data_IF_111796756696
#
_entry.id   IF_111796756696
#
_cell.length_a   1.000
_cell.length_b   1.000
_cell.length_c   1.000
_cell.angle_alpha   90.00
_cell.angle_beta   90.00
_cell.angle_gamma   90.00
#
_symmetry.space_group_name_H-M   'P 1'
#
loop_
_entity.id
_entity.type
_entity.pdbx_description
1 polymer ?
#
# COMPACT_ATOMS: atom_id res chain seq x y z
N UNK A 1 -32.19 -24.30 -21.63
CA UNK A 1 -32.78 -22.90 -21.75
C UNK A 1 -30.95 -22.39 -21.19
N UNK A 2 -30.41 -23.20 -22.41
CA UNK A 2 -29.03 -22.26 -22.34
C UNK A 2 -28.48 -21.06 -22.46
N UNK A 3 -29.14 -19.78 -21.85
CA UNK A 3 -28.87 -18.66 -22.39
C UNK A 3 -27.62 -18.30 -22.21
N UNK A 4 -27.12 -17.99 -22.99
CA UNK A 4 -25.41 -17.72 -23.30
C UNK A 4 -24.72 -17.32 -22.48
N UNK A 5 -23.59 -17.56 -21.39
CA UNK A 5 -23.07 -16.76 -20.64
C UNK A 5 -22.54 -15.40 -21.53
N UNK A 6 -22.22 -14.88 -22.79
CA UNK A 6 -22.06 -14.28 -23.38
C UNK A 6 -23.11 -13.20 -23.78
N UNK A 7 -24.12 -13.05 -23.63
CA UNK A 7 -25.35 -12.43 -23.82
C UNK A 7 -24.76 -11.66 -22.52
N UNK A 8 -24.72 -11.89 -21.19
CA UNK A 8 -24.38 -10.89 -19.61
C UNK A 8 -22.90 -10.35 -19.59
N UNK A 9 -22.12 -10.72 -20.81
CA UNK A 9 -20.92 -10.00 -20.76
C UNK A 9 -20.64 -8.68 -21.96
N UNK A 10 -22.03 -8.59 -22.65
CA UNK A 10 -21.63 -7.61 -24.07
C UNK A 10 -21.68 -6.08 -23.65
N UNK A 11 -22.44 -5.93 -22.26
CA UNK A 11 -22.81 -4.55 -21.69
C UNK A 11 -21.78 -4.10 -20.65
N UNK A 12 -21.12 -4.61 -20.61
CA UNK A 12 -19.74 -4.06 -19.45
C UNK A 12 -18.68 -2.99 -19.95
N UNK A 13 -18.64 -1.61 -20.13
CA UNK A 13 -18.45 -1.03 -20.78
C UNK A 13 -16.54 -0.96 -20.26
N UNK A 14 -15.40 -0.92 -21.23
CA UNK A 14 -14.29 -1.22 -21.57
C UNK A 14 -13.46 -0.01 -20.92
N UNK A 15 -14.51 1.44 -20.34
CA UNK A 15 -14.11 1.77 -19.53
C UNK A 15 -13.45 2.03 -18.42
N UNK A 16 -13.83 0.48 -18.19
CA UNK A 16 -13.36 0.05 -16.45
C UNK A 16 -11.95 -0.08 -16.46
N UNK A 17 -11.56 -0.74 -17.28
CA UNK A 17 -10.43 -0.99 -17.25
C UNK A 17 -9.14 0.34 -17.09
N UNK A 18 -9.82 1.69 -17.57
CA UNK A 18 -8.73 2.67 -17.52
C UNK A 18 -9.46 3.92 -16.19
N UNK A 19 -10.73 3.41 -15.53
CA UNK A 19 -11.29 4.19 -14.54
C UNK A 19 -11.12 3.31 -13.17
N UNK A 20 -10.72 2.12 -13.33
CA UNK A 20 -10.67 1.25 -11.81
C UNK A 20 -9.08 0.95 -11.92
N UNK A 21 -8.09 0.43 -12.81
CA UNK A 21 -6.80 0.31 -12.78
C UNK A 21 -5.85 0.75 -12.40
N UNK A 22 -5.86 2.18 -13.18
CA UNK A 22 -4.77 3.39 -12.84
C UNK A 22 -5.04 4.00 -11.40
N UNK A 23 -5.72 3.82 -11.23
CA UNK A 23 -5.67 4.65 -9.85
C UNK A 23 -5.73 3.61 -8.63
N UNK A 24 -6.08 2.19 -8.43
CA UNK A 24 -5.52 1.54 -7.99
C UNK A 24 -3.69 1.19 -8.03
N UNK A 25 -3.48 1.07 -9.05
CA UNK A 25 -2.17 0.68 -9.22
C UNK A 25 -1.23 1.44 -8.82
N UNK A 26 -1.32 3.23 -9.08
CA UNK A 26 -0.88 4.36 -8.61
C UNK A 26 -1.12 4.28 -6.97
N UNK A 27 -2.31 3.49 -6.35
CA UNK A 27 -2.26 3.87 -4.87
C UNK A 27 -1.26 2.90 -4.34
N UNK A 28 -1.12 1.43 -5.27
CA UNK A 28 -0.68 0.41 -4.31
C UNK A 28 0.92 0.26 -4.81
N UNK A 29 1.68 1.05 -6.15
CA UNK A 29 2.77 2.00 -5.97
C UNK A 29 3.44 2.84 -4.96
N UNK A 30 2.42 3.53 -4.62
CA UNK A 30 2.83 4.61 -3.46
C UNK A 30 2.66 4.07 -2.16
N UNK A 31 1.81 3.46 -1.90
CA UNK A 31 1.64 1.94 -1.02
C UNK A 31 3.03 1.42 -0.36
N UNK A 32 3.24 0.59 -1.68
CA UNK A 32 4.51 -0.37 -1.73
C UNK A 32 5.87 1.01 -1.21
N UNK A 33 6.03 1.92 -1.42
CA UNK A 33 6.84 3.04 -1.87
C UNK A 33 7.22 3.33 -0.54
N UNK A 34 6.11 3.56 0.58
CA UNK A 34 6.50 3.72 1.55
C UNK A 34 6.50 2.86 2.48
N UNK A 35 5.77 1.41 1.97
CA UNK A 35 6.51 0.70 3.55
C UNK A 35 8.16 0.02 3.07
N UNK A 36 8.13 0.63 2.13
CA UNK A 36 10.20 0.25 1.77
C UNK A 36 10.85 0.86 2.28
N UNK A 37 10.60 2.46 2.02
CA UNK A 37 11.61 4.27 2.64
C UNK A 37 12.35 3.42 3.76
N UNK A 38 11.62 2.99 4.65
CA UNK A 38 12.81 2.57 5.82
C UNK A 38 13.77 2.07 6.04
N UNK A 39 13.59 0.91 4.50
CA UNK A 39 14.98 0.19 4.65
C UNK A 39 16.44 1.49 3.65
N UNK A 40 15.66 2.39 3.27
CA UNK A 40 16.30 3.11 3.01
C UNK A 40 16.93 4.21 3.93
N UNK A 41 15.68 4.68 4.34
CA UNK A 41 15.83 6.03 5.78
C UNK A 41 16.97 5.29 6.92
N UNK A 42 16.76 4.02 6.94
CA UNK A 42 17.95 3.62 8.30
C UNK A 42 19.29 3.67 7.85
N UNK A 43 20.13 3.50 6.99
CA UNK A 43 21.36 3.77 6.50
C UNK A 43 21.50 5.08 6.08
N UNK A 44 20.18 5.66 5.64
CA UNK A 44 20.75 7.07 5.37
C UNK A 44 20.73 8.05 6.61
N UNK A 45 20.56 7.74 7.70
CA UNK A 45 21.15 8.28 8.83
C UNK A 45 20.02 8.21 9.91
N UNK A 46 18.66 7.85 9.73
CA UNK A 46 17.53 7.30 10.86
C UNK A 46 18.36 6.57 12.36
N UNK A 47 18.85 5.57 11.68
CA UNK A 47 19.49 5.00 12.80
C UNK A 47 20.21 5.56 13.80
N UNK A 48 21.56 6.27 13.23
CA UNK A 48 22.15 7.17 13.87
C UNK A 48 21.45 7.95 15.09
N UNK A 49 20.80 8.90 14.28
CA UNK A 49 19.52 10.06 14.94
C UNK A 49 18.62 9.47 16.24
N UNK A 50 18.34 8.62 15.77
CA UNK A 50 17.36 8.16 16.65
C UNK A 50 17.71 6.92 17.72
N UNK A 51 19.15 6.88 17.57
CA UNK A 51 19.84 5.72 18.45
C UNK A 51 19.37 4.38 18.05
N UNK A 52 19.20 3.73 16.89
CA UNK A 52 18.51 2.52 16.67
C UNK A 52 19.20 1.20 16.53
N UNK A 53 19.35 0.89 17.55
CA UNK A 53 20.28 -1.09 17.13
C UNK A 53 19.60 -1.84 15.70
N UNK A 54 20.52 -2.48 15.49
CA UNK A 54 20.36 -3.28 14.41
C UNK A 54 18.82 -4.46 14.67
N UNK A 55 18.73 -4.68 16.15
CA UNK A 55 17.29 -5.08 16.81
C UNK A 55 16.30 -4.61 16.64
N UNK A 56 16.36 -3.43 16.96
CA UNK A 56 15.27 -2.32 16.68
C UNK A 56 14.71 -2.08 15.67
N UNK A 57 15.76 -2.03 14.13
CA UNK A 57 15.72 -1.79 13.08
C UNK A 57 15.38 -3.02 12.33
N UNK A 58 14.93 -4.15 12.93
CA UNK A 58 14.61 -5.34 12.15
C UNK A 58 12.85 -5.55 12.84
N UNK A 59 13.14 -5.05 14.53
CA UNK A 59 11.48 -4.74 14.84
C UNK A 59 10.66 -3.97 14.62
N UNK A 60 11.38 -2.76 14.25
CA UNK A 60 10.27 -1.75 12.93
C UNK A 60 10.12 -1.95 11.61
N UNK A 61 10.80 -2.97 10.89
CA UNK A 61 10.40 -4.05 9.79
C UNK A 61 9.13 -4.58 9.94
N UNK A 62 9.24 -5.37 11.34
CA UNK A 62 8.25 -6.82 11.60
C UNK A 62 7.30 -6.58 12.52
N UNK A 63 6.95 -5.25 13.00
CA UNK A 63 6.05 -5.12 13.66
C UNK A 63 4.83 -4.05 12.64
N UNK A 64 5.48 -3.90 11.60
CA UNK A 64 4.39 -3.59 10.54
C UNK A 64 3.71 -4.48 10.21
N UNK A 65 4.51 -5.57 9.84
CA UNK A 65 3.34 -6.60 9.17
C UNK A 65 2.23 -7.49 10.68
N UNK A 66 2.83 -7.13 11.79
CA UNK A 66 1.74 -7.82 12.92
C UNK A 66 0.84 -6.69 12.93
N UNK A 67 0.76 -5.39 12.56
CA UNK A 67 -0.17 -4.28 12.83
C UNK A 67 -1.13 -4.72 11.25
N UNK A 68 -0.69 -5.12 9.67
CA UNK A 68 -1.39 -5.14 8.75
C UNK A 68 -1.86 -6.78 8.64
N UNK A 69 -1.69 -7.64 9.63
CA UNK A 69 -2.68 -8.57 10.01
C UNK A 69 -4.17 -8.36 10.29
N UNK A 70 -4.04 -6.97 11.22
CA UNK A 70 -5.07 -6.86 11.92
C UNK A 70 -6.33 -6.35 11.13
N UNK A 71 -6.16 -5.60 9.66
CA UNK A 71 -7.08 -5.33 9.44
C UNK A 71 -7.07 -6.32 7.93
N UNK A 72 -6.23 -7.44 7.20
CA UNK A 72 -6.51 -8.33 6.28
C UNK A 72 -8.16 -8.80 6.13
N UNK A 73 -7.93 -9.75 7.84
CA UNK A 73 -9.45 -10.59 7.67
C UNK A 73 -10.73 -9.11 7.91
N UNK A 74 -11.16 -8.23 8.09
CA UNK A 74 -11.63 -7.20 8.70
C UNK A 74 -12.33 -6.59 6.85
N UNK A 75 -10.99 -6.43 6.63
CA UNK A 75 -10.83 -5.71 5.29
C UNK A 75 -11.99 -6.15 4.07
N UNK A 76 -11.15 -7.51 4.20
CA UNK A 76 -11.98 -8.28 3.28
C UNK A 76 -13.45 -8.68 3.87
N UNK A 77 -14.19 -8.22 4.83
CA UNK A 77 -15.60 -8.17 5.03
C UNK A 77 -16.14 -7.05 4.68
N UNK A 78 -15.41 -6.02 4.99
CA UNK A 78 -16.23 -4.71 4.39
C UNK A 78 -16.27 -4.64 2.92
N UNK A 79 -14.93 -4.92 2.36
CA UNK A 79 -15.13 -5.18 1.04
C UNK A 79 -16.06 -5.60 -0.09
N UNK A 80 -16.78 -7.10 0.43
CA UNK A 80 -18.22 -7.87 0.61
C UNK A 80 -19.33 -7.09 1.35
N UNK A 81 -19.69 -6.49 2.19
CA UNK A 81 -20.79 -6.22 2.53
C UNK A 81 -20.62 -4.43 2.43
N UNK A 82 -19.54 -4.09 2.39
CA UNK A 82 -19.54 -2.51 2.37
C UNK A 82 -19.15 -1.73 1.56
N UNK A 83 -18.56 -0.26 1.21
CA UNK A 83 -17.91 0.22 0.28
C UNK A 83 -16.13 0.41 -0.34
N UNK A 84 -16.19 -0.95 -0.59
CA UNK A 84 -14.66 -0.60 -1.00
C UNK A 84 -14.10 0.77 -1.02
N UNK A 85 -14.44 1.47 -2.12
CA UNK A 85 -14.52 2.75 -2.58
C UNK A 85 -13.86 3.93 -1.04
N UNK A 86 -14.84 3.33 -0.69
CA UNK A 86 -14.65 4.76 0.93
C UNK A 86 -13.58 4.18 1.76
N UNK A 87 -13.79 2.55 1.88
CA UNK A 87 -12.46 2.27 2.98
C UNK A 87 -10.85 2.30 1.95
N UNK A 88 -10.49 2.32 0.83
CA UNK A 88 -9.44 2.87 -0.01
C UNK A 88 -9.45 4.50 0.27
N UNK A 89 -10.60 5.33 0.24
CA UNK A 89 -10.34 6.51 0.72
C UNK A 89 -9.84 6.79 2.12
N UNK A 90 -10.62 6.45 2.90
CA UNK A 90 -9.84 6.02 4.71
C UNK A 90 -8.44 5.34 4.94
N UNK A 91 -8.40 4.68 4.37
CA UNK A 91 -7.00 4.04 4.00
C UNK A 91 -6.16 4.37 3.73
N UNK A 92 -6.20 5.39 2.63
CA UNK A 92 -5.15 6.42 2.19
C UNK A 92 -5.05 7.69 2.47
N UNK A 93 -5.97 8.34 3.70
CA UNK A 93 -5.86 9.57 4.36
C UNK A 93 -5.14 8.88 5.56
N UNK A 94 -5.74 8.07 6.58
CA UNK A 94 -5.23 7.20 7.52
C UNK A 94 -3.62 7.05 7.31
N UNK A 95 -3.21 6.77 5.93
CA UNK A 95 -1.91 5.90 5.84
C UNK A 95 -1.14 7.58 5.84
N UNK A 96 -1.33 8.60 5.06
CA UNK A 96 -0.74 9.49 4.44
C UNK A 96 -0.32 10.25 5.85
N UNK A 97 -1.39 10.19 6.66
CA UNK A 97 -1.24 11.02 8.19
C UNK A 97 -0.08 10.44 8.80
N UNK A 98 -0.10 9.48 9.19
CA UNK A 98 0.60 7.97 9.86
C UNK A 98 2.26 8.39 8.85
N UNK A 99 2.36 8.51 7.34
CA UNK A 99 3.44 8.38 6.94
C UNK A 99 4.19 9.66 7.23
N UNK A 100 3.44 10.78 6.79
CA UNK A 100 3.90 12.60 8.04
C UNK A 100 4.35 12.25 9.14
N UNK A 101 3.36 11.74 9.65
CA UNK A 101 3.94 11.31 11.28
C UNK A 101 5.43 10.54 11.62
N UNK A 102 5.43 9.76 10.43
CA UNK A 102 6.62 9.20 10.62
C UNK A 102 8.32 9.63 10.15
N UNK A 103 8.02 11.12 9.40
CA UNK A 103 8.66 11.86 9.08
C UNK A 103 9.05 12.82 10.26
N UNK A 104 8.33 12.56 11.33
CA UNK A 104 8.55 14.03 12.48
C UNK A 104 9.48 13.13 13.88
N UNK A 105 9.34 11.66 13.88
CA UNK A 105 9.60 11.34 15.03
C UNK A 105 10.71 11.41 15.46
N UNK A 106 11.26 11.53 16.90
CA UNK A 106 12.04 11.97 17.33
C UNK A 106 12.85 10.60 18.14
N UNK A 107 12.08 9.58 18.32
CA UNK A 107 12.84 8.19 19.48
C UNK A 107 12.30 6.81 18.38
N UNK A 108 12.69 6.13 18.53
CA UNK A 108 12.89 4.81 18.04
C UNK A 108 10.99 4.30 18.67
N UNK A 109 10.84 4.59 19.57
CA UNK A 109 9.33 4.34 20.40
C UNK A 109 8.47 4.36 19.68
N UNK A 110 8.28 5.65 19.58
CA UNK A 110 7.22 6.27 18.29
C UNK A 110 7.55 6.16 17.17
N UNK A 111 8.62 5.32 16.71
CA UNK A 111 8.59 4.95 15.18
C UNK A 111 8.04 3.27 15.34
N UNK A 112 8.49 2.68 16.06
CA UNK A 112 7.62 1.38 16.62
C UNK A 112 5.82 1.56 16.49
N UNK A 113 5.68 2.40 17.15
CA UNK A 113 3.96 2.52 17.16
C UNK A 113 3.67 3.12 16.03
N UNK A 114 4.17 4.13 15.28
CA UNK A 114 3.72 4.71 13.72
C UNK A 114 3.75 3.31 12.91
N UNK A 115 4.92 2.58 12.85
CA UNK A 115 4.86 1.46 11.72
C UNK A 115 3.96 0.83 12.03
N UNK A 116 3.30 0.52 13.49
CA UNK A 116 2.07 -0.73 13.82
C UNK A 116 1.03 -0.45 13.05
N UNK A 117 0.80 1.34 13.22
CA UNK A 117 -0.14 1.79 12.95
C UNK A 117 -0.25 2.06 11.30
N UNK A 118 0.81 2.22 10.97
CA UNK A 118 0.66 2.54 9.59
C UNK A 118 0.08 0.80 8.75
N UNK A 119 1.04 -0.16 9.40
CA UNK A 119 0.58 -1.62 8.86
C UNK A 119 -1.10 -1.48 9.18
N UNK A 120 -1.53 -1.27 10.22
CA UNK A 120 -3.02 -1.25 10.38
C UNK A 120 -3.45 -0.81 9.16
N UNK A 121 -3.55 0.79 8.59
CA UNK A 121 -3.77 1.10 7.83
C UNK A 121 -3.96 0.81 6.34
N UNK A 122 -2.92 0.03 6.16
CA UNK A 122 -2.53 -0.03 4.97
C UNK A 122 -3.54 -1.93 4.71
N UNK A 123 -3.20 -2.75 5.79
CA UNK A 123 -3.78 -3.92 6.25
C UNK A 123 -4.98 -4.96 4.73
N UNK A 124 -5.87 -3.60 4.76
CA UNK A 124 -7.32 -3.97 4.61
C UNK A 124 -7.00 -3.93 3.09
N UNK A 125 -6.11 -3.13 2.50
CA UNK A 125 -6.06 -2.66 1.27
C UNK A 125 -6.12 -3.54 -0.31
N UNK A 126 -5.02 -4.40 -0.03
CA UNK A 126 -5.47 -5.46 -0.91
C UNK A 126 -6.89 -6.36 -0.95
N UNK A 127 -6.72 -6.92 0.25
CA UNK A 127 -8.34 -7.85 -0.22
C UNK A 127 -9.10 -6.95 -0.89
N UNK A 128 -9.58 -5.44 -0.09
CA UNK A 128 -10.59 -4.96 -1.16
C UNK A 128 -10.53 -4.90 -2.05
N UNK A 129 -8.68 -4.18 -2.64
CA UNK A 129 -8.63 -4.05 -4.34
C UNK A 129 -9.11 -5.45 -5.29
N UNK A 130 -8.46 -6.68 -4.64
CA UNK A 130 -8.89 -7.79 -5.17
C UNK A 130 -10.61 -8.39 -5.32
N UNK A 131 -11.24 -7.79 -4.09
CA UNK A 131 -12.25 -7.96 -4.18
C UNK A 131 -13.36 -6.91 -5.12
N UNK A 132 -12.86 -5.53 -5.43
CA UNK A 132 -13.56 -4.74 -6.28
C UNK A 132 -13.14 -5.45 -7.89
N UNK A 133 -11.81 -5.94 -8.14
CA UNK A 133 -11.81 -6.65 -9.20
C UNK A 133 -12.60 -7.99 -9.41
N UNK A 134 -12.58 -8.71 -8.37
CA UNK A 134 -13.63 -9.64 -8.93
C UNK A 134 -15.06 -9.35 -9.14
N UNK A 135 -15.65 -8.20 -8.42
CA UNK A 135 -16.86 -7.40 -8.82
C UNK A 135 -16.91 -6.84 -10.20
N UNK A 136 -16.07 -5.94 -10.77
CA UNK A 136 -16.11 -5.33 -11.60
C UNK A 136 -15.34 -6.03 -12.86
N UNK A 137 -14.81 -7.29 -12.77
CA UNK A 137 -14.30 -8.01 -14.09
C UNK A 137 -14.50 -9.27 -14.70
N UNK A 138 -15.00 -9.65 -15.61
CA UNK A 138 -15.60 -10.69 -15.48
C UNK A 138 -14.24 -11.82 -15.51
N UNK A 139 -14.78 -13.29 -15.14
CA UNK A 139 -13.92 -14.44 -14.87
C UNK A 139 -12.86 -14.22 -15.69
N UNK A 140 -12.89 -14.19 -17.05
CA UNK A 140 -12.31 -14.56 -18.34
C UNK A 140 -11.10 -13.35 -18.34
N UNK A 141 -11.34 -11.97 -16.99
CA UNK A 141 -10.44 -11.06 -17.64
C UNK A 141 -9.88 -11.07 -15.82
N UNK A 142 -10.49 -11.47 -15.17
CA UNK A 142 -10.28 -11.22 -13.84
C UNK A 142 -8.43 -11.37 -13.60
N UNK A 143 -7.72 -12.84 -14.52
CA UNK A 143 -6.38 -13.13 -13.85
C UNK A 143 -5.59 -12.07 -14.72
N UNK A 144 -6.12 -11.01 -15.93
CA UNK A 144 -5.44 -10.21 -16.41
C UNK A 144 -5.06 -8.87 -15.39
N UNK A 145 -6.45 -8.56 -15.07
CA UNK A 145 -6.23 -7.52 -14.28
C UNK A 145 -5.80 -7.69 -12.85
N UNK A 146 -5.65 -8.39 -11.86
CA UNK A 146 -5.14 -9.02 -11.20
C UNK A 146 -3.17 -8.44 -11.23
N UNK A 147 -3.04 -9.59 -12.62
CA UNK A 147 -1.75 -9.39 -13.07
C UNK A 147 -1.26 -7.77 -12.60
N UNK A 148 -1.76 -7.20 -13.74
CA UNK A 148 -1.54 -6.03 -13.88
C UNK A 148 -1.37 -5.25 -12.57
N UNK A 149 -1.91 -5.30 -11.71
CA UNK A 149 -2.17 -5.05 -10.56
C UNK A 149 -1.25 -5.12 -9.42
N UNK A 150 -0.77 -6.31 -9.44
CA UNK A 150 0.10 -6.66 -8.61
C UNK A 150 1.73 -6.17 -9.27
N UNK A 151 1.65 -5.67 -10.39
CA UNK A 151 3.13 -5.19 -10.92
C UNK A 151 3.81 -4.18 -10.50
N UNK A 152 2.67 -3.36 -9.71
CA UNK A 152 2.94 -2.58 -8.34
C UNK A 152 4.03 -2.80 -7.78
N UNK A 153 4.54 -4.02 -7.22
CA UNK A 153 6.06 -4.50 -6.44
C UNK A 153 7.27 -4.42 -7.44
N UNK A 154 6.96 -4.78 -8.50
CA UNK A 154 8.57 -4.77 -9.36
C UNK A 154 8.67 -2.74 -9.60
N UNK A 155 7.82 -2.43 -9.96
CA UNK A 155 7.46 -1.14 -10.94
C UNK A 155 7.91 -0.25 -9.42
N UNK A 156 7.02 -0.29 -7.95
CA UNK A 156 7.64 0.66 -7.19
C UNK A 156 9.09 0.48 -6.88
N UNK A 157 9.85 -1.08 -7.20
CA UNK A 157 11.26 -1.79 -6.27
C UNK A 157 12.17 -0.65 -7.28
N UNK A 158 11.61 -0.25 -8.64
CA UNK A 158 12.56 0.48 -9.28
C UNK A 158 12.63 1.70 -9.47
N UNK A 159 11.29 2.28 -8.69
CA UNK A 159 11.44 4.11 -8.66
C UNK A 159 11.88 3.85 -7.34
N UNK A 160 11.63 2.93 -6.44
CA UNK A 160 11.84 3.33 -4.83
C UNK A 160 13.61 3.68 -4.46
N UNK A 161 14.16 3.18 -4.94
CA UNK A 161 15.33 3.01 -4.83
C UNK A 161 16.45 3.98 -5.64
N UNK A 162 16.48 4.91 -6.57
CA UNK A 162 16.68 5.72 -7.02
C UNK A 162 15.77 7.06 -6.06
N UNK A 163 14.91 7.09 -6.42
CA UNK A 163 14.30 8.56 -5.79
C UNK A 163 14.68 8.46 -4.28
N UNK A 164 14.75 7.64 -3.64
CA UNK A 164 15.03 7.24 -1.96
C UNK A 164 16.53 7.87 -2.05
N UNK A 165 17.61 7.33 -2.76
CA UNK A 165 18.49 8.03 -2.86
C UNK A 165 19.18 9.13 -3.03
N UNK A 166 18.26 9.93 -3.98
CA UNK A 166 18.07 11.36 -4.60
C UNK A 166 17.57 11.83 -3.14
N UNK A 167 15.99 11.99 -2.45
CA UNK A 167 15.77 12.59 -1.42
C UNK A 167 16.87 12.60 -0.25
N UNK A 168 17.15 11.85 0.08
CA UNK A 168 18.04 11.58 0.92
C UNK A 168 19.32 12.35 0.87
N UNK A 169 20.25 12.30 -0.44
CA UNK A 169 21.61 13.60 -0.71
C UNK A 169 21.17 14.58 -0.81
N UNK A 170 19.67 14.96 -0.97
CA UNK A 170 19.60 16.47 -1.17
C UNK A 170 18.78 17.03 -0.32
N UNK A 171 17.85 16.32 0.22
CA UNK A 171 17.32 16.89 1.70
C UNK A 171 17.37 16.27 3.42
N UNK A 172 17.15 14.62 3.07
CA UNK A 172 17.29 14.24 4.77
C UNK A 172 16.40 12.98 4.70
N UNK A 173 16.57 11.58 5.12
CA UNK A 173 15.77 10.78 5.45
C UNK A 173 14.15 11.21 6.02
N UNK A 174 14.09 12.16 6.38
CA UNK A 174 12.35 12.51 7.18
C UNK A 174 11.71 13.07 5.85
N UNK A 175 11.96 13.58 4.75
CA UNK A 175 11.28 13.28 3.75
C UNK A 175 11.26 12.42 3.17
N UNK A 176 11.70 10.89 3.02
CA UNK A 176 11.25 10.14 2.57
C UNK A 176 9.82 9.49 2.47
N UNK A 177 8.89 10.30 4.01
CA UNK A 177 8.08 9.87 4.74
C UNK A 177 6.60 11.11 4.36
N UNK A 178 7.41 12.30 3.89
CA UNK A 178 6.78 13.60 4.01
C UNK A 178 6.45 14.04 2.92
N UNK A 179 6.98 13.19 1.65
CA UNK A 179 6.54 13.87 0.28
C UNK A 179 5.67 12.49 -0.15
#
# INVERSE_FOLDING_TARGET
>A
MNISSNALHADIPRQRWLRIIPPILIACIISYMDRVNIAFAMPGGMDEELGISATMAGLAGGIFFIGYLFLQVPGGKIAVHGSGKKFIGWSLVAWAVISVLTGLVTNQYQLLVLRFLLGVAEGGMLPVVLTMISNWFPDAERGRANAIVIMFVPIAGIITAPLSGWIITALDWRWLFII
#
